data_IF_135921879473
#
_entry.id   IF_135921879473
#
_cell.length_a   1.000
_cell.length_b   1.000
_cell.length_c   1.000
_cell.angle_alpha   90.00
_cell.angle_beta   90.00
_cell.angle_gamma   90.00
#
_symmetry.space_group_name_H-M   'P 1'
#
loop_
_entity.id
_entity.type
_entity.pdbx_description
1 polymer ?
#
# COMPACT_ATOMS: atom_id res chain seq x y z
N UNK A 1 -37.10 -45.80 31.17
CA UNK A 1 -36.05 -45.38 31.99
C UNK A 1 -34.94 -45.49 32.52
N UNK A 2 -34.13 -45.76 31.56
CA UNK A 2 -32.87 -45.09 32.20
C UNK A 2 -31.94 -44.24 31.81
N UNK A 3 -31.80 -42.74 31.99
CA UNK A 3 -30.88 -42.29 32.01
C UNK A 3 -29.18 -42.51 31.83
N UNK A 4 -28.14 -41.80 30.55
CA UNK A 4 -26.97 -42.41 31.03
C UNK A 4 -26.51 -40.91 30.87
N UNK A 5 -25.07 -40.56 31.39
CA UNK A 5 -24.85 -39.16 32.56
C UNK A 5 -23.82 -38.38 31.67
N UNK A 6 -22.91 -39.37 30.20
CA UNK A 6 -21.98 -38.54 29.74
C UNK A 6 -22.18 -38.69 28.27
N UNK A 7 -22.76 -37.65 27.70
CA UNK A 7 -22.07 -36.81 26.49
C UNK A 7 -22.83 -35.52 26.22
N UNK A 8 -22.28 -34.22 27.11
CA UNK A 8 -22.67 -33.24 26.66
C UNK A 8 -21.00 -32.72 25.79
N UNK A 9 -21.42 -33.00 24.83
CA UNK A 9 -20.35 -32.96 23.77
C UNK A 9 -20.59 -31.20 23.37
N UNK A 10 -20.28 -30.30 24.36
CA UNK A 10 -19.05 -29.30 23.84
C UNK A 10 -19.11 -28.66 22.54
N UNK A 11 -19.79 -28.90 21.78
CA UNK A 11 -19.37 -28.00 20.30
C UNK A 11 -19.13 -26.45 20.69
N UNK A 12 -17.81 -26.53 21.22
CA UNK A 12 -17.04 -24.98 20.91
C UNK A 12 -16.67 -25.00 19.68
N UNK A 13 -17.62 -24.39 19.22
CA UNK A 13 -17.38 -23.30 17.87
C UNK A 13 -16.24 -22.81 17.99
N UNK A 14 -14.94 -22.85 17.77
CA UNK A 14 -13.92 -22.07 18.00
C UNK A 14 -13.75 -20.91 16.52
N UNK A 15 -14.89 -20.05 17.20
CA UNK A 15 -14.93 -18.68 16.15
C UNK A 15 -13.63 -18.30 15.94
N UNK A 16 -13.04 -18.35 14.62
CA UNK A 16 -11.69 -18.02 14.47
C UNK A 16 -11.27 -16.59 14.55
N UNK A 17 -10.67 -16.08 15.58
CA UNK A 17 -9.95 -14.71 16.00
C UNK A 17 -9.56 -14.15 14.51
N UNK A 18 -10.36 -13.85 13.78
CA UNK A 18 -10.14 -13.04 12.69
C UNK A 18 -10.21 -11.30 13.31
N UNK A 19 -9.27 -10.84 13.99
CA UNK A 19 -8.80 -9.70 14.12
C UNK A 19 -7.46 -9.71 13.75
N UNK A 20 -7.30 -9.97 12.70
CA UNK A 20 -5.85 -9.42 12.01
C UNK A 20 -6.39 -8.44 11.20
N UNK A 21 -5.89 -6.48 12.37
CA UNK A 21 -6.31 -5.61 11.49
C UNK A 21 -4.73 -5.55 10.58
N UNK A 22 -5.28 -5.28 9.55
CA UNK A 22 -4.28 -4.66 8.61
C UNK A 22 -3.66 -3.58 8.79
N UNK A 23 -2.01 -3.44 8.52
CA UNK A 23 -1.16 -2.61 8.92
C UNK A 23 -1.75 -1.20 8.32
N UNK A 24 -2.68 0.17 8.76
CA UNK A 24 -3.31 0.92 8.38
C UNK A 24 -2.07 2.18 7.82
N UNK A 25 -0.53 1.59 8.18
CA UNK A 25 0.34 2.95 7.15
C UNK A 25 0.75 2.74 6.03
N UNK A 26 0.67 1.06 6.00
CA UNK A 26 0.68 0.31 4.36
C UNK A 26 -0.40 0.59 3.27
N UNK A 27 -0.03 0.91 2.28
CA UNK A 27 -0.85 1.64 0.99
C UNK A 27 -0.55 1.42 -0.11
N UNK A 28 -1.68 0.92 -0.70
CA UNK A 28 -1.34 0.58 -2.50
C UNK A 28 -0.50 1.60 -3.29
N UNK A 29 0.80 1.02 -4.10
CA UNK A 29 1.18 2.21 -4.80
C UNK A 29 0.70 2.77 -5.69
N UNK A 30 0.35 3.91 -6.19
CA UNK A 30 -0.34 4.43 -6.88
C UNK A 30 0.55 4.54 -8.56
N UNK A 31 -0.56 4.59 -9.42
CA UNK A 31 -0.05 3.74 -10.84
C UNK A 31 1.02 4.22 -11.18
N UNK A 32 1.29 5.48 -10.65
CA UNK A 32 3.08 5.84 -11.14
C UNK A 32 3.76 6.37 -9.85
N UNK A 33 4.22 4.97 -9.54
CA UNK A 33 5.18 4.46 -8.54
C UNK A 33 6.82 4.67 -9.67
N UNK A 34 7.60 5.92 -9.66
CA UNK A 34 8.63 5.50 -10.65
C UNK A 34 9.72 4.63 -9.74
N UNK A 35 10.41 3.55 -10.43
CA UNK A 35 11.83 2.66 -9.85
C UNK A 35 12.58 3.69 -9.91
N UNK A 36 13.16 4.19 -8.93
CA UNK A 36 14.08 5.11 -8.78
C UNK A 36 15.16 4.34 -7.91
N UNK A 37 16.35 4.99 -8.06
CA UNK A 37 17.50 4.33 -7.21
C UNK A 37 17.46 4.98 -5.56
N UNK A 38 16.75 3.54 -4.96
CA UNK A 38 16.96 3.32 -3.78
C UNK A 38 15.23 3.40 -2.96
N UNK A 39 14.20 3.51 -3.56
CA UNK A 39 13.08 3.40 -3.38
C UNK A 39 12.41 1.38 -3.53
N UNK A 40 12.99 0.98 -4.13
CA UNK A 40 12.42 -0.14 -4.67
C UNK A 40 13.21 -1.31 -3.40
N UNK A 41 12.87 -2.00 -2.75
CA UNK A 41 13.23 -2.72 -1.63
C UNK A 41 13.20 -4.22 -2.52
N UNK A 42 11.97 -4.88 -3.22
CA UNK A 42 12.18 -5.80 -4.07
C UNK A 42 11.19 -6.32 -5.01
N UNK A 43 10.93 -7.34 -5.30
CA UNK A 43 10.39 -7.80 -6.69
C UNK A 43 9.91 -9.20 -5.97
N UNK A 44 8.65 -9.47 -5.63
CA UNK A 44 8.38 -11.27 -5.02
C UNK A 44 7.59 -11.71 -6.72
N UNK A 45 7.96 -12.90 -7.08
CA UNK A 45 7.59 -13.20 -8.36
C UNK A 45 6.45 -14.35 -8.14
N UNK A 46 5.70 -14.35 -9.06
CA UNK A 46 4.81 -15.72 -8.84
C UNK A 46 3.59 -15.82 -7.72
N UNK A 47 3.47 -14.52 -7.39
CA UNK A 47 2.64 -14.11 -6.16
C UNK A 47 0.74 -14.21 -6.68
N UNK A 48 0.18 -14.90 -5.93
CA UNK A 48 -1.20 -15.82 -6.31
C UNK A 48 -2.04 -14.22 -6.21
N UNK A 49 -2.25 -12.99 -5.39
CA UNK A 49 -3.03 -12.31 -5.72
C UNK A 49 -2.62 -11.04 -4.74
N UNK A 50 -3.59 -9.71 -4.94
CA UNK A 50 -3.12 -8.43 -3.88
C UNK A 50 -2.79 -8.68 -2.85
N UNK A 51 -3.76 -9.53 -1.71
CA UNK A 51 -3.45 -10.33 -0.71
C UNK A 51 -2.15 -10.46 0.00
N UNK A 52 -1.52 -11.29 -0.65
CA UNK A 52 -0.52 -12.01 -0.95
C UNK A 52 0.66 -10.99 -1.01
N UNK A 53 0.61 -10.02 -2.13
CA UNK A 53 1.31 -9.03 -2.12
C UNK A 53 1.52 -8.21 -0.78
N UNK A 54 0.67 -7.63 -0.22
CA UNK A 54 0.40 -6.78 0.48
C UNK A 54 1.19 -7.84 2.24
N UNK A 55 0.73 -8.90 2.37
CA UNK A 55 1.57 -9.76 3.02
C UNK A 55 2.78 -9.49 3.06
N UNK A 56 3.61 -9.63 1.97
CA UNK A 56 4.95 -9.40 1.85
C UNK A 56 5.64 -8.20 1.79
N UNK A 57 4.75 -7.12 1.78
CA UNK A 57 4.83 -5.78 1.99
C UNK A 57 4.83 -5.58 3.97
N UNK A 58 3.73 -6.29 4.52
CA UNK A 58 3.57 -5.96 5.62
C UNK A 58 4.31 -6.58 6.67
N UNK A 59 5.44 -7.66 6.26
CA UNK A 59 5.95 -8.64 6.87
C UNK A 59 7.30 -7.42 6.38
N UNK A 60 7.77 -6.82 5.82
CA UNK A 60 9.14 -5.80 5.74
C UNK A 60 8.65 -4.47 6.15
N UNK A 61 9.78 -4.75 7.13
CA UNK A 61 10.30 -3.40 8.50
C UNK A 61 10.32 -2.05 7.17
N UNK A 62 10.64 -1.96 6.19
CA UNK A 62 11.00 -1.13 5.40
C UNK A 62 9.72 -0.60 4.50
N UNK A 63 8.91 -1.56 3.94
CA UNK A 63 7.77 -1.86 3.11
C UNK A 63 6.99 -0.95 3.24
N UNK A 64 6.43 0.46 2.81
CA UNK A 64 5.44 1.06 2.63
C UNK A 64 4.35 1.19 1.60
N UNK A 65 4.89 0.68 0.68
CA UNK A 65 3.98 0.99 -0.41
C UNK A 65 3.91 -0.99 -1.21
N UNK A 66 2.95 -0.88 -1.81
CA UNK A 66 3.17 -2.38 -2.48
C UNK A 66 2.82 -2.51 -3.95
N UNK A 67 2.68 -3.17 -4.87
CA UNK A 67 1.80 -3.31 -6.33
C UNK A 67 2.10 -4.36 -6.74
N UNK A 68 0.78 -4.76 -6.79
CA UNK A 68 0.47 -6.16 -7.31
C UNK A 68 0.36 -5.79 -8.80
N UNK A 69 1.36 -6.54 -9.71
CA UNK A 69 0.76 -6.91 -10.99
C UNK A 69 0.04 -8.39 -11.61
N UNK A 70 -0.88 -8.29 -12.04
CA UNK A 70 -1.28 -9.60 -12.81
C UNK A 70 -0.51 -10.15 -13.56
N UNK A 71 -0.61 -11.70 -13.90
CA UNK A 71 0.28 -12.27 -14.81
C UNK A 71 -0.21 -11.73 -16.24
N UNK A 72 0.74 -11.81 -17.06
CA UNK A 72 0.02 -10.74 -18.59
C UNK A 72 1.45 -11.70 -19.64
N UNK A 73 1.12 -12.08 -20.62
CA UNK A 73 1.62 -12.21 -21.66
C UNK A 73 2.85 -13.38 -21.19
N UNK A 74 2.69 -14.01 -21.01
CA UNK A 74 3.68 -15.56 -20.70
C UNK A 74 4.56 -14.57 -19.44
N UNK A 75 3.98 -13.86 -18.75
CA UNK A 75 5.05 -13.15 -17.48
C UNK A 75 3.92 -13.38 -16.19
N UNK A 76 4.64 -14.07 -15.18
CA UNK A 76 4.23 -13.92 -13.85
C UNK A 76 3.71 -13.60 -13.12
N UNK A 77 3.06 -13.23 -12.23
CA UNK A 77 2.35 -12.46 -11.24
C UNK A 77 3.49 -11.65 -10.92
N UNK A 78 3.49 -10.48 -10.19
CA UNK A 78 4.91 -9.57 -9.91
C UNK A 78 4.36 -9.26 -8.50
N UNK A 79 4.66 -9.04 -7.23
CA UNK A 79 4.64 -7.93 -6.23
C UNK A 79 5.77 -7.22 -5.99
N UNK A 80 5.70 -5.72 -6.60
CA UNK A 80 6.67 -4.76 -6.21
C UNK A 80 7.08 -4.51 -4.57
N UNK A 81 7.61 -4.17 -3.71
CA UNK A 81 7.68 -3.18 -2.64
C UNK A 81 8.09 -2.40 -2.55
N UNK A 82 8.43 -1.03 -2.07
CA UNK A 82 8.63 -0.21 -2.29
C UNK A 82 8.74 0.71 -0.57
N UNK A 83 10.09 1.17 -0.05
CA UNK A 83 9.95 2.00 1.07
C UNK A 83 9.25 3.67 0.68
N UNK A 84 9.60 4.02 -0.49
CA UNK A 84 8.80 5.22 -0.29
C UNK A 84 8.01 5.46 -2.09
N UNK A 85 7.49 6.24 -1.89
CA UNK A 85 6.56 6.10 -3.24
C UNK A 85 6.16 7.56 -3.41
N UNK A 86 7.22 8.06 -4.46
CA UNK A 86 6.92 10.07 -4.97
C UNK A 86 5.22 9.59 -5.52
N UNK A 87 4.62 10.89 -5.31
CA UNK A 87 3.50 11.32 -6.53
C UNK A 87 3.99 12.21 -7.59
N UNK A 88 3.25 12.12 -8.62
CA UNK A 88 3.32 12.47 -10.25
C UNK A 88 3.51 13.98 -10.06
N UNK A 89 4.02 14.75 -10.14
CA UNK A 89 3.61 16.62 -10.12
C UNK A 89 3.47 17.05 -11.44
N UNK A 90 2.55 17.64 -11.72
CA UNK A 90 1.91 18.44 -12.77
C UNK A 90 1.99 20.30 -11.98
N UNK A 91 2.30 20.82 -13.16
CA UNK A 91 2.12 22.31 -12.78
C UNK A 91 0.56 22.59 -13.14
N UNK A 92 0.38 23.07 -12.14
CA UNK A 92 -1.28 23.62 -11.92
C UNK A 92 -1.94 23.94 -12.91
N UNK A 93 -2.83 23.92 -13.84
CA UNK A 93 -3.35 24.62 -15.18
C UNK A 93 -3.80 26.01 -14.48
N UNK A 94 -4.12 26.77 -15.76
CA UNK A 94 -4.67 28.19 -15.02
C UNK A 94 -5.75 28.51 -14.56
N UNK A 95 -6.57 27.51 -14.81
CA UNK A 95 -8.20 27.05 -14.59
C UNK A 95 -8.03 26.18 -13.12
N UNK A 96 -7.30 26.06 -12.59
CA UNK A 96 -7.43 25.24 -11.47
C UNK A 96 -7.49 26.84 -9.77
N UNK A 97 -8.88 26.53 -9.45
CA UNK A 97 -9.22 27.47 -8.62
C UNK A 97 -8.43 26.52 -7.22
N UNK A 98 -7.68 27.23 -6.91
CA UNK A 98 -7.17 26.52 -5.33
C UNK A 98 -7.52 27.31 -4.19
N UNK A 99 -8.20 26.17 -3.48
CA UNK A 99 -9.09 26.12 -2.29
C UNK A 99 -8.27 25.77 -0.83
N UNK A 100 -8.77 25.90 0.13
CA UNK A 100 -8.32 25.02 0.88
C UNK A 100 -8.44 23.75 0.83
N UNK A 101 -9.76 23.32 0.83
CA UNK A 101 -10.04 21.36 0.25
C UNK A 101 -9.22 21.09 -0.97
N UNK A 102 -8.70 21.67 -1.39
CA UNK A 102 -7.93 20.97 -2.80
C UNK A 102 -6.37 20.94 -2.68
N UNK A 103 -6.22 21.91 -1.69
CA UNK A 103 -4.89 22.62 -1.12
C UNK A 103 -4.09 21.65 -0.19
N UNK A 104 -2.93 20.38 -0.35
CA UNK A 104 -2.63 20.04 0.60
C UNK A 104 -1.55 20.55 1.38
N UNK A 105 -0.44 21.65 0.77
CA UNK A 105 0.28 22.42 1.33
C UNK A 105 0.55 23.37 1.00
N UNK A 106 0.95 24.50 1.66
CA UNK A 106 1.44 26.02 0.92
C UNK A 106 2.61 26.18 1.65
N UNK A 107 3.82 26.36 0.33
CA UNK A 107 5.58 27.11 0.79
C UNK A 107 5.46 27.81 -0.01
N UNK A 108 5.46 29.16 1.08
CA UNK A 108 5.98 30.89 0.54
C UNK A 108 7.52 30.00 0.42
N UNK A 109 8.10 31.03 -0.32
CA UNK A 109 9.68 31.12 -0.45
C UNK A 109 10.54 30.35 -1.42
N UNK A 110 9.44 28.92 -1.84
CA UNK A 110 10.41 27.85 -2.79
C UNK A 110 11.27 28.47 -3.69
N UNK A 111 13.00 29.08 -4.10
CA UNK A 111 13.43 29.57 -4.67
C UNK A 111 13.57 29.09 -6.33
N UNK A 112 12.91 28.02 -6.39
CA UNK A 112 12.84 27.68 -8.01
C UNK A 112 11.61 26.70 -8.20
N UNK A 113 10.89 26.30 -9.56
CA UNK A 113 10.44 25.23 -9.55
C UNK A 113 10.62 24.30 -9.73
N UNK A 114 11.69 23.49 -10.07
CA UNK A 114 12.21 22.38 -9.59
C UNK A 114 12.09 22.01 -8.18
N UNK A 115 12.43 23.34 -7.45
CA UNK A 115 12.49 22.64 -6.37
C UNK A 115 10.94 22.51 -5.31
N UNK A 116 10.31 23.17 -6.21
CA UNK A 116 8.95 23.24 -5.89
C UNK A 116 8.30 21.69 -5.98
N UNK A 117 8.43 21.05 -7.18
CA UNK A 117 7.96 20.01 -7.83
C UNK A 117 8.98 18.98 -6.79
N UNK A 118 9.99 18.82 -6.95
CA UNK A 118 10.63 17.70 -5.76
C UNK A 118 9.94 17.52 -4.50
N UNK A 119 9.88 18.66 -3.61
CA UNK A 119 9.13 18.93 -2.77
C UNK A 119 7.78 18.31 -2.84
N UNK A 120 7.16 18.78 -3.48
CA UNK A 120 5.60 18.06 -3.40
C UNK A 120 5.73 16.48 -4.06
N UNK A 121 6.65 16.38 -4.76
CA UNK A 121 6.98 14.56 -5.09
C UNK A 121 6.88 13.73 -3.70
N UNK A 122 7.78 14.49 -2.51
CA UNK A 122 7.88 13.61 -1.46
C UNK A 122 6.66 13.41 -0.88
N UNK A 123 6.17 12.72 -0.52
CA UNK A 123 4.99 12.36 0.28
C UNK A 123 5.65 11.79 1.83
N UNK A 124 5.53 12.58 2.66
CA UNK A 124 5.52 12.20 4.33
C UNK A 124 4.53 11.27 4.68
#
# INVERSE_FOLDING_TARGET
>A
MIWNPWTVFLLIASLPNFLEGRNILLKSAPQLCPIEDGNLIGVELFVEDEEECFKFCENSKECLFFRFFHALDQKPSQCYLFNTCGRHVESATSNCQLSRENTIDVRPFVPTESQCQIRCQQVR
#
